data_IF_464155556673
#
_entry.id   IF_464155556673
#
_cell.length_a   1.000
_cell.length_b   1.000
_cell.length_c   1.000
_cell.angle_alpha   90.00
_cell.angle_beta   90.00
_cell.angle_gamma   90.00
#
_symmetry.space_group_name_H-M   'P 1'
#
loop_
_entity.id
_entity.type
_entity.pdbx_description
1 polymer ?
#
# COMPACT_ATOMS: atom_id res chain seq x y z
N UNK A 1 17.22 -3.35 13.77
CA UNK A 1 17.27 -2.01 13.55
C UNK A 1 16.36 -1.38 14.48
N UNK A 2 16.97 -0.15 14.93
CA UNK A 2 16.39 0.72 15.91
C UNK A 2 15.53 1.81 15.01
N UNK A 3 14.97 3.22 15.77
CA UNK A 3 14.13 3.80 14.94
C UNK A 3 15.07 4.57 14.08
N UNK A 4 16.29 5.20 15.09
CA UNK A 4 17.49 5.91 14.02
C UNK A 4 17.66 5.14 12.61
N UNK A 5 17.62 4.49 12.82
CA UNK A 5 18.47 3.26 11.07
C UNK A 5 17.18 3.38 10.25
N UNK A 6 15.88 4.10 10.19
CA UNK A 6 14.86 4.13 9.05
C UNK A 6 15.52 5.28 8.23
N UNK A 7 15.18 4.76 7.23
CA UNK A 7 15.48 5.91 5.91
C UNK A 7 14.72 6.86 6.13
N UNK A 8 14.98 7.98 5.78
CA UNK A 8 14.32 9.48 5.56
C UNK A 8 13.65 9.67 4.41
N UNK A 9 13.97 8.64 3.42
CA UNK A 9 12.89 8.69 2.28
C UNK A 9 11.73 8.37 2.85
N UNK A 10 10.13 8.80 1.89
CA UNK A 10 9.43 8.49 2.13
C UNK A 10 8.68 7.78 1.18
N UNK A 11 8.04 6.93 0.30
CA UNK A 11 7.26 5.83 -0.27
C UNK A 11 5.91 5.82 -0.32
N UNK A 12 5.46 6.59 0.86
CA UNK A 12 4.07 7.50 1.23
C UNK A 12 4.18 8.80 2.02
N UNK A 13 3.72 9.77 1.38
CA UNK A 13 3.88 11.20 1.61
C UNK A 13 2.59 11.52 2.46
N UNK A 14 3.26 12.48 2.88
CA UNK A 14 1.88 13.97 3.18
C UNK A 14 1.66 14.37 2.11
N UNK A 15 0.16 14.80 2.28
CA UNK A 15 -0.39 15.58 1.52
C UNK A 15 -1.90 14.46 0.94
N UNK A 16 -2.07 13.45 2.06
CA UNK A 16 -3.67 13.11 2.17
C UNK A 16 -4.78 13.75 2.45
N UNK A 17 -6.03 13.03 2.66
CA UNK A 17 -7.29 13.45 3.27
C UNK A 17 -7.70 12.75 4.19
N UNK A 18 -6.83 11.66 5.18
CA UNK A 18 -7.22 11.28 6.10
C UNK A 18 -7.48 12.09 7.42
N UNK A 19 -8.26 11.79 8.36
CA UNK A 19 -8.71 12.23 9.81
C UNK A 19 -7.45 12.38 10.52
N UNK A 20 -7.27 13.73 10.98
CA UNK A 20 -6.45 14.23 12.14
C UNK A 20 -6.21 12.94 13.20
N UNK A 21 -5.01 12.73 13.34
CA UNK A 21 -4.92 11.53 14.58
C UNK A 21 -5.15 10.27 14.23
N UNK A 22 -5.72 9.80 12.67
CA UNK A 22 -5.80 8.38 12.30
C UNK A 22 -4.24 7.45 12.07
N UNK A 23 -4.17 6.49 12.55
CA UNK A 23 -2.80 6.08 13.30
C UNK A 23 -2.66 5.37 11.62
N UNK A 24 -3.41 5.09 10.68
CA UNK A 24 -3.13 4.06 9.15
C UNK A 24 -2.10 5.21 8.29
N UNK A 25 -2.14 6.36 8.41
CA UNK A 25 -1.24 6.64 7.38
C UNK A 25 0.05 6.86 8.10
N UNK A 26 0.15 7.16 9.21
CA UNK A 26 1.80 6.96 10.42
C UNK A 26 2.05 5.34 9.40
N UNK A 27 1.11 4.42 10.03
CA UNK A 27 1.60 2.66 9.92
C UNK A 27 2.03 2.62 8.39
N UNK A 28 1.57 2.99 7.28
CA UNK A 28 1.44 3.08 6.16
C UNK A 28 3.42 3.34 6.01
N UNK A 29 3.22 4.73 6.34
CA UNK A 29 5.15 5.55 6.13
C UNK A 29 5.78 4.89 6.65
N UNK A 30 5.18 4.20 7.64
CA UNK A 30 6.49 3.40 8.20
C UNK A 30 6.83 2.24 7.62
N UNK A 31 6.01 1.61 7.65
CA UNK A 31 5.56 0.11 6.51
C UNK A 31 6.79 0.97 5.35
N UNK A 32 6.25 1.54 4.51
CA UNK A 32 7.25 1.41 3.41
C UNK A 32 7.94 2.06 3.41
N UNK A 33 9.26 2.79 4.40
CA UNK A 33 10.06 2.83 4.83
C UNK A 33 10.81 1.42 4.84
N UNK A 34 10.28 0.66 5.47
CA UNK A 34 10.70 -0.68 5.11
C UNK A 34 10.67 -1.41 4.32
N UNK A 35 10.04 -1.39 3.81
CA UNK A 35 9.62 -2.15 2.14
C UNK A 35 10.41 -1.37 0.95
N UNK A 36 10.71 0.12 0.79
CA UNK A 36 11.76 0.54 -0.05
C UNK A 36 10.99 0.96 -1.24
N UNK A 37 11.73 1.43 -2.53
CA UNK A 37 11.18 1.71 -3.70
C UNK A 37 10.89 0.47 -4.30
N UNK A 38 11.48 -0.62 -4.03
CA UNK A 38 11.44 -1.70 -4.73
C UNK A 38 10.13 -2.69 -4.45
N UNK A 39 8.87 -2.30 -4.28
CA UNK A 39 7.87 -2.48 -3.78
C UNK A 39 6.27 -1.66 -4.95
N UNK A 40 5.16 -2.80 -5.00
CA UNK A 40 4.34 -2.62 -5.56
C UNK A 40 2.80 -2.61 -4.45
N UNK A 41 2.80 -1.40 -4.61
CA UNK A 41 1.23 -1.45 -3.68
C UNK A 41 0.28 -1.94 -3.90
N UNK A 42 -1.30 -2.72 -3.32
CA UNK A 42 -2.35 -2.98 -4.10
C UNK A 42 -2.93 -2.55 -2.72
N UNK A 43 -4.29 -2.03 -2.73
CA UNK A 43 -5.02 -1.64 -1.72
C UNK A 43 -6.99 -1.99 -2.53
N UNK A 44 -7.22 -2.83 -1.87
CA UNK A 44 -8.85 -2.94 -1.89
C UNK A 44 -9.34 -1.70 -1.61
N UNK A 45 -10.99 -1.45 -2.04
CA UNK A 45 -11.49 -0.43 -1.41
C UNK A 45 -11.93 -0.39 0.11
N UNK A 46 -11.41 0.61 0.75
CA UNK A 46 -11.15 1.01 1.88
C UNK A 46 -10.44 2.15 2.30
N UNK A 47 -10.73 3.05 3.89
CA UNK A 47 -10.31 3.90 4.48
C UNK A 47 -9.00 4.53 3.18
N UNK A 48 -8.10 4.09 3.81
CA UNK A 48 -6.31 3.90 3.13
C UNK A 48 -6.36 4.25 1.37
N UNK A 49 -7.25 3.53 1.06
CA UNK A 49 -7.66 3.56 -0.80
C UNK A 49 -8.07 5.45 -0.79
N UNK A 50 -9.19 5.34 -0.20
CA UNK A 50 -10.10 6.56 -0.30
C UNK A 50 -9.18 8.37 0.32
N UNK A 51 -8.55 7.98 1.03
CA UNK A 51 -7.90 8.83 1.62
C UNK A 51 -6.62 9.65 0.93
N UNK A 52 -5.43 8.77 0.48
CA UNK A 52 -4.15 7.65 -0.22
C UNK A 52 -4.49 8.04 -1.69
N UNK A 53 -5.64 7.94 -1.98
CA UNK A 53 -5.62 7.57 -3.39
C UNK A 53 -6.44 8.93 -4.10
N UNK A 54 -7.05 9.52 -3.93
CA UNK A 54 -8.32 10.72 -4.35
C UNK A 54 -7.17 11.10 -5.21
N UNK A 55 -7.53 11.91 -6.63
CA UNK A 55 -6.86 12.91 -7.08
C UNK A 55 -7.59 14.48 -6.89
N UNK A 56 -6.22 15.18 -6.54
CA UNK A 56 -5.00 15.46 -6.99
C UNK A 56 -4.03 14.86 -5.62
N UNK A 57 -4.60 14.41 -4.53
CA UNK A 57 -3.52 13.77 -3.67
C UNK A 57 -3.24 12.39 -3.35
N UNK A 58 -2.61 11.84 -4.33
CA UNK A 58 -2.07 10.94 -4.47
C UNK A 58 -0.72 10.51 -3.89
N UNK A 59 -1.18 9.99 -2.41
CA UNK A 59 0.24 9.87 -2.08
C UNK A 59 1.51 8.74 -1.98
N UNK A 60 0.85 8.57 -3.36
CA UNK A 60 2.03 6.85 -3.60
C UNK A 60 3.37 7.09 -4.25
N UNK A 61 4.78 7.03 -3.84
CA UNK A 61 5.70 7.14 -5.01
C UNK A 61 6.33 6.11 -5.52
N UNK A 62 5.24 4.73 -5.08
CA UNK A 62 5.81 3.42 -5.43
C UNK A 62 4.77 2.89 -6.47
N UNK A 63 4.76 1.71 -7.75
CA UNK A 63 3.31 1.32 -8.29
C UNK A 63 2.45 1.40 -7.35
N UNK A 64 0.97 1.78 -7.48
CA UNK A 64 0.13 1.70 -6.69
C UNK A 64 -0.84 1.50 -7.73
N UNK A 65 -1.68 0.04 -7.08
CA UNK A 65 -3.50 -0.05 -7.45
C UNK A 65 -4.16 -0.62 -7.45
N UNK A 66 -5.71 -0.33 -7.21
CA UNK A 66 -6.73 -0.44 -6.61
C UNK A 66 -7.45 -1.12 -7.47
N UNK A 67 -8.23 -1.68 -6.77
CA UNK A 67 -10.13 -2.52 -7.48
C UNK A 67 -11.25 -2.91 -6.50
N UNK A 68 -11.60 -3.51 -6.54
CA UNK A 68 -12.79 -4.01 -6.16
C UNK A 68 -12.53 -4.70 -4.23
N UNK A 69 -13.40 -4.66 -3.59
CA UNK A 69 -13.23 -5.09 -2.07
C UNK A 69 -12.86 -6.50 -1.76
N UNK A 70 -13.58 -7.06 -2.55
CA UNK A 70 -13.10 -8.80 -2.10
C UNK A 70 -12.36 -9.38 -2.46
N UNK A 71 -10.91 -8.53 -3.44
CA UNK A 71 -10.34 -9.54 -4.57
C UNK A 71 -9.13 -9.23 -4.47
N UNK A 72 -8.06 -8.78 -2.87
CA UNK A 72 -7.00 -8.39 -2.46
C UNK A 72 -6.07 -9.35 -2.70
N UNK A 73 -6.59 -10.75 -2.15
CA UNK A 73 -5.30 -11.90 -2.81
C UNK A 73 -5.63 -12.10 -3.92
N UNK A 74 -6.34 -12.35 -4.80
CA UNK A 74 -6.06 -12.36 -6.30
C UNK A 74 -5.47 -11.58 -6.97
N UNK A 75 -5.72 -9.95 -6.65
CA UNK A 75 -4.63 -8.94 -7.13
C UNK A 75 -3.15 -9.19 -6.88
N UNK A 76 -2.96 -9.65 -5.58
CA UNK A 76 -1.62 -9.46 -5.43
C UNK A 76 -1.08 -10.99 -5.86
N UNK A 77 -1.69 -11.63 -6.16
CA UNK A 77 -1.14 -13.02 -6.58
C UNK A 77 -0.87 -12.91 -8.34
N UNK A 78 -1.71 -11.95 -9.17
CA UNK A 78 -1.67 -11.96 -10.28
C UNK A 78 -0.38 -10.88 -10.97
N UNK A 79 -0.25 -9.74 -9.81
CA UNK A 79 0.47 -8.43 -10.20
C UNK A 79 2.25 -9.90 -9.73
N UNK A 80 2.44 -10.28 -8.61
CA UNK A 80 3.50 -11.39 -8.09
C UNK A 80 3.80 -12.08 -9.27
N UNK A 81 2.87 -13.13 -10.03
CA UNK A 81 3.33 -13.99 -10.89
C UNK A 81 4.09 -12.88 -12.49
N UNK A 82 2.75 -11.51 -12.73
CA UNK A 82 3.24 -11.24 -14.00
C UNK A 82 5.36 -10.50 -13.39
N UNK A 83 5.64 -10.08 -12.47
CA UNK A 83 6.63 -9.46 -12.06
C UNK A 83 7.98 -10.37 -12.20
N UNK A 84 7.33 -11.82 -11.28
CA UNK A 84 8.32 -12.73 -11.71
C UNK A 84 8.39 -13.49 -13.15
N UNK A 85 7.62 -13.66 -13.96
CA UNK A 85 7.26 -13.71 -15.30
C UNK A 85 8.73 -12.48 -16.43
N UNK A 86 8.32 -11.08 -16.01
CA UNK A 86 9.07 -10.33 -16.16
C UNK A 86 10.63 -10.09 -15.84
N UNK A 87 10.91 -11.11 -15.00
CA UNK A 87 12.24 -11.27 -14.41
C UNK A 87 12.07 -9.72 -13.57
N UNK A 88 11.60 -9.39 -12.74
CA UNK A 88 11.76 -8.05 -12.42
C UNK A 88 11.21 -8.21 -10.73
N UNK A 89 12.38 -7.98 -9.75
CA UNK A 89 12.07 -8.05 -8.48
C UNK A 89 11.91 -6.96 -7.73
N UNK A 90 10.86 -7.28 -7.45
CA UNK A 90 9.93 -6.23 -6.66
C UNK A 90 8.94 -6.80 -4.83
N UNK A 91 9.07 -6.15 -4.25
CA UNK A 91 7.90 -6.50 -3.13
C UNK A 91 6.45 -6.41 -3.30
N UNK A 92 5.18 -7.25 -3.82
CA UNK A 92 4.15 -7.06 -3.90
C UNK A 92 3.14 -7.01 -2.63
N UNK A 93 2.69 -6.04 -2.17
CA UNK A 93 2.07 -6.03 -1.10
C UNK A 93 0.49 -5.24 -0.93
N UNK A 94 -0.65 -6.39 -0.22
CA UNK A 94 -1.78 -5.80 -0.27
C UNK A 94 -1.83 -5.24 0.99
N UNK A 95 -2.45 -3.98 1.27
CA UNK A 95 -3.18 -3.41 1.98
C UNK A 95 -4.08 -3.22 2.71
N UNK A 96 -5.06 -4.12 3.23
CA UNK A 96 -6.53 -4.55 2.80
C UNK A 96 -6.86 -4.39 4.67
N UNK A 97 -7.93 -3.23 5.24
CA UNK A 97 -8.63 -3.41 6.07
C UNK A 97 -8.78 -4.44 6.61
N UNK A 98 -9.94 -4.55 7.97
CA UNK A 98 -10.19 -5.73 8.16
C UNK A 98 -11.77 -6.03 7.37
N UNK A 99 -12.04 -5.38 7.24
CA UNK A 99 -13.82 -6.23 6.07
C UNK A 99 -12.71 -6.65 4.51
N UNK A 100 -11.43 -6.03 4.21
CA UNK A 100 -11.15 -6.88 3.06
C UNK A 100 -9.84 -7.94 3.39
N UNK A 101 -9.78 -8.85 4.61
CA UNK A 101 -9.15 -9.20 5.10
C UNK A 101 -9.97 -10.93 5.78
N UNK A 102 -11.03 -10.14 6.57
CA UNK A 102 -11.52 -11.07 7.50
C UNK A 102 -12.98 -11.28 7.14
N UNK A 103 -13.97 -10.35 6.45
CA UNK A 103 -15.12 -10.20 5.72
C UNK A 103 -14.91 -10.79 4.09
N UNK A 104 -15.74 -10.00 3.54
CA UNK A 104 -15.66 -9.95 1.93
C UNK A 104 -14.34 -10.33 0.83
N UNK A 105 -13.18 -10.05 1.78
CA UNK A 105 -12.04 -10.42 1.06
C UNK A 105 -11.16 -11.83 1.82
N UNK A 106 -12.23 -12.66 1.97
CA UNK A 106 -11.38 -14.06 2.56
C UNK A 106 -11.32 -15.25 1.00
#
# INVERSE_FOLDING_TARGET
>A
MNIKDLPEEDYFTSGHTACAGCPAPAIVRNMMKIFGKDTVVYTPANCLLVFSGTYPYLAWKVPYLHEAFENTGACISGVARAYRKMGKKALVVGIAGDGGTYDIGI
#
